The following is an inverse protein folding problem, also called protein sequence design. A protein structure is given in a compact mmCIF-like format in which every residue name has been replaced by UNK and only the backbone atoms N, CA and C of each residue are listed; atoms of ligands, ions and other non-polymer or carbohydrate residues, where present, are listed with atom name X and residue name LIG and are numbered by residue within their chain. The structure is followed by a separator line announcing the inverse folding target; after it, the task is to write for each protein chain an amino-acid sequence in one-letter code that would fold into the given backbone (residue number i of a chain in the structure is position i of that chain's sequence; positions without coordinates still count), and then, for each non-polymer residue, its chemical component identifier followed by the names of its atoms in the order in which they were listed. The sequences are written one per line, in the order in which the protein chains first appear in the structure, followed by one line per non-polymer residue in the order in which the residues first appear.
data_IF_483459669484
#
_entry.id   IF_483459669484
#
_cell.length_a   1.000
_cell.length_b   1.000
_cell.length_c   1.000
_cell.angle_alpha   90.00
_cell.angle_beta   90.00
_cell.angle_gamma   90.00
#
_symmetry.space_group_name_H-M   'P 1'
#
loop_
_entity.id
_entity.type
_entity.pdbx_description
1 polymer ?
#
# COMPACT_ATOMS: atom_id res chain seq x y z
N UNK A 1 -16.96 -5.65 -20.58
CA UNK A 1 -16.48 -4.19 -21.14
C UNK A 1 -15.51 -3.72 -20.17
N UNK A 2 -15.95 -4.18 -18.43
CA UNK A 2 -14.48 -3.35 -17.29
C UNK A 2 -13.78 -4.23 -17.17
N UNK A 3 -13.36 -5.71 -17.73
CA UNK A 3 -12.56 -6.59 -17.42
C UNK A 3 -11.30 -6.01 -18.32
N UNK A 4 -11.35 -5.49 -19.82
CA UNK A 4 -10.44 -5.30 -20.92
C UNK A 4 -9.72 -3.83 -20.11
N UNK A 5 -10.21 -3.00 -18.96
CA UNK A 5 -9.43 -1.52 -18.70
C UNK A 5 -8.18 -2.31 -17.96
N UNK A 6 -7.44 -1.65 -18.12
CA UNK A 6 -5.95 -1.53 -17.04
C UNK A 6 -6.29 -1.10 -15.50
N UNK A 7 -5.40 -2.37 -14.78
CA UNK A 7 -5.31 -1.90 -13.51
C UNK A 7 -3.90 -1.22 -13.16
N UNK A 8 -3.91 -0.16 -12.37
CA UNK A 8 -2.59 1.16 -12.38
C UNK A 8 -2.33 0.09 -10.82
N UNK A 9 -0.77 0.27 -10.95
CA UNK A 9 0.27 -0.03 -10.37
C UNK A 9 0.57 0.85 -9.71
N UNK A 10 0.54 1.76 -8.94
CA UNK A 10 1.70 2.81 -8.11
C UNK A 10 2.94 2.56 -7.40
N UNK A 11 4.01 2.88 -7.43
CA UNK A 11 5.06 2.67 -6.46
C UNK A 11 5.57 3.97 -6.32
N UNK A 12 6.44 3.67 -5.09
CA UNK A 12 6.68 5.24 -4.61
C UNK A 12 8.17 5.62 -5.05
N UNK A 13 8.80 4.78 -5.43
CA UNK A 13 10.37 4.95 -6.59
C UNK A 13 10.87 4.14 -7.49
N UNK A 14 11.48 4.48 -8.79
CA UNK A 14 11.82 3.55 -9.55
C UNK A 14 12.56 2.59 -9.21
N UNK A 15 13.28 1.86 -8.26
CA UNK A 15 13.74 0.98 -7.68
C UNK A 15 12.53 -0.25 -7.20
N UNK A 16 11.30 0.31 -6.89
CA UNK A 16 10.41 -0.41 -6.81
C UNK A 16 9.40 -0.87 -7.72
N UNK A 17 10.08 0.03 -8.87
CA UNK A 17 8.87 -0.37 -10.39
C UNK A 17 10.17 -1.21 -10.93
N UNK A 18 11.42 -1.33 -11.16
CA UNK A 18 11.89 -2.03 -11.62
C UNK A 18 11.68 -3.65 -11.13
N UNK A 19 11.79 -3.99 -9.88
CA UNK A 19 11.63 -4.81 -8.84
C UNK A 19 10.30 -5.25 -9.34
N UNK A 20 9.51 -4.89 -9.43
CA UNK A 20 7.78 -5.13 -9.78
C UNK A 20 7.30 -5.88 -11.24
N UNK A 21 8.01 -5.13 -12.44
CA UNK A 21 8.44 -5.25 -13.53
C UNK A 21 8.88 -5.90 -14.26
N UNK A 22 10.13 -6.76 -12.72
CA UNK A 22 11.05 -7.92 -13.26
C UNK A 22 9.96 -8.96 -13.16
N UNK A 23 9.06 -9.22 -12.36
CA UNK A 23 8.25 -10.22 -12.10
C UNK A 23 6.94 -10.04 -13.09
N UNK A 24 6.26 -9.17 -13.23
CA UNK A 24 5.51 -8.57 -14.50
C UNK A 24 5.72 -9.34 -15.77
N UNK A 25 6.61 -8.81 -16.28
CA UNK A 25 7.30 -9.01 -17.40
C UNK A 25 5.98 -7.74 -17.87
N UNK A 26 5.95 -8.13 -19.75
CA UNK A 26 5.11 -7.12 -20.63
C UNK A 26 3.42 -7.64 -20.17
N UNK A 27 2.51 -6.66 -19.69
CA UNK A 27 1.55 -7.25 -19.41
C UNK A 27 0.22 -5.90 -20.06
N UNK A 28 -0.42 -5.81 -21.34
CA UNK A 28 -1.31 -4.95 -21.82
C UNK A 28 -2.42 -4.22 -20.93
N UNK A 29 -2.91 -5.32 -19.63
CA UNK A 29 -3.72 -5.06 -18.61
C UNK A 29 -2.95 -4.27 -17.72
N UNK A 30 -1.80 -3.90 -17.20
CA UNK A 30 -1.28 -3.45 -16.21
C UNK A 30 -0.40 -2.18 -17.12
N UNK A 31 -0.34 -1.23 -15.67
CA UNK A 31 0.61 -0.38 -15.68
C UNK A 31 1.04 -0.01 -14.79
N UNK A 32 2.51 0.19 -15.06
CA UNK A 32 3.25 0.95 -13.75
C UNK A 32 3.49 2.15 -13.65
N UNK A 33 3.49 2.89 -12.34
CA UNK A 33 3.60 4.29 -12.11
C UNK A 33 4.57 4.58 -10.98
N UNK A 34 5.43 5.59 -10.96
CA UNK A 34 6.06 6.37 -9.84
C UNK A 34 5.25 7.29 -9.32
N UNK A 35 4.51 7.16 -8.27
CA UNK A 35 3.49 8.07 -7.69
C UNK A 35 4.52 8.98 -7.03
N UNK A 36 5.89 8.71 -6.61
CA UNK A 36 6.49 9.55 -5.51
C UNK A 36 6.31 9.21 -4.07
N UNK A 37 7.36 9.76 -3.03
CA UNK A 37 6.87 9.36 -1.78
C UNK A 37 6.38 10.67 -1.26
N UNK A 38 5.29 9.43 0.19
CA UNK A 38 4.51 10.63 0.63
C UNK A 38 3.11 10.99 0.16
N UNK A 39 1.93 10.64 1.05
CA UNK A 39 0.66 10.72 0.42
C UNK A 39 0.52 11.53 -0.77
N UNK A 40 0.95 12.83 0.00
CA UNK A 40 0.40 14.16 -0.66
C UNK A 40 1.32 13.98 -2.67
N UNK A 41 2.82 13.73 -2.59
CA UNK A 41 2.92 13.14 -3.89
C UNK A 41 1.87 12.29 -4.74
N UNK A 42 2.26 10.67 -3.97
CA UNK A 42 1.44 9.82 -4.05
C UNK A 42 0.04 10.30 -4.77
N UNK A 43 -0.94 10.89 -4.07
CA UNK A 43 -1.99 11.90 -4.62
C UNK A 43 -2.05 12.09 -5.73
N UNK A 44 -1.41 13.03 -5.93
CA UNK A 44 -1.81 14.02 -7.40
C UNK A 44 -0.21 13.39 -8.50
N UNK A 45 0.13 12.78 -8.25
CA UNK A 45 0.92 12.01 -9.16
C UNK A 45 -0.34 10.48 -9.65
N UNK A 46 -1.23 10.38 -8.53
CA UNK A 46 -2.30 9.06 -8.99
C UNK A 46 -2.95 9.25 -10.02
N UNK A 47 -3.55 10.41 -9.37
CA UNK A 47 -4.87 10.96 -10.02
C UNK A 47 -4.52 11.91 -11.18
N UNK A 48 -3.13 12.60 -11.37
CA UNK A 48 -2.87 12.72 -13.11
C UNK A 48 -3.00 11.52 -13.83
N UNK A 49 -2.73 10.47 -13.26
CA UNK A 49 -2.49 9.25 -13.82
C UNK A 49 -3.85 8.86 -14.39
N UNK A 50 -4.61 8.75 -13.31
CA UNK A 50 -6.27 8.46 -13.80
C UNK A 50 -6.86 9.30 -14.54
N UNK A 51 -6.45 10.53 -14.51
CA UNK A 51 -7.41 11.52 -15.40
C UNK A 51 -6.79 11.58 -16.98
N UNK A 52 -5.66 10.21 -17.25
CA UNK A 52 -5.69 10.52 -18.64
C UNK A 52 -6.38 9.07 -19.35
N UNK A 53 -7.11 8.16 -18.40
CA UNK A 53 -7.68 7.42 -19.03
C UNK A 53 -8.56 6.40 -18.09
N UNK A 54 -9.44 5.35 -18.77
CA UNK A 54 -10.01 4.90 -17.73
C UNK A 54 -8.97 3.51 -17.41
N UNK A 55 -9.28 3.46 -16.34
CA UNK A 55 -8.95 2.32 -15.24
C UNK A 55 -9.83 1.50 -14.80
N UNK A 56 -9.74 -0.01 -14.00
CA UNK A 56 -10.75 -0.84 -13.58
C UNK A 56 -10.30 -0.67 -12.29
N UNK A 57 -9.07 -0.33 -11.52
CA UNK A 57 -8.50 -0.24 -10.12
C UNK A 57 -7.07 0.49 -9.68
N UNK A 58 -7.35 0.49 -9.10
CA UNK A 58 -5.73 1.12 -8.16
C UNK A 58 -4.99 -0.22 -7.14
N UNK A 59 -3.92 -0.40 -7.45
CA UNK A 59 -3.20 -1.52 -6.50
C UNK A 59 -1.76 -0.69 -6.32
N UNK A 60 -1.90 -0.01 -4.71
CA UNK A 60 -0.21 0.55 -4.26
C UNK A 60 0.58 -0.53 -3.87
N UNK A 61 1.78 -0.55 -4.54
CA UNK A 61 2.33 -1.53 -4.42
C UNK A 61 3.97 -0.88 -3.89
N UNK A 62 4.46 -1.45 -2.55
CA UNK A 62 5.77 -1.01 -1.72
C UNK A 62 6.48 -1.52 -0.83
N UNK A 63 7.66 -0.86 -0.39
CA UNK A 63 8.31 -1.75 0.73
C UNK A 63 7.91 -0.78 2.04
N UNK A 64 7.63 -1.51 3.56
CA UNK A 64 6.94 -0.94 4.43
C UNK A 64 7.99 -1.11 5.52
N UNK A 65 7.59 -0.87 6.71
CA UNK A 65 8.45 -1.05 8.12
C UNK A 65 6.90 -2.43 8.94
N UNK A 66 7.44 -3.28 9.04
CA UNK A 66 6.65 -4.26 10.09
C UNK A 66 6.40 -3.90 11.58
N UNK A 67 5.09 -3.42 11.97
CA UNK A 67 5.62 -3.45 13.58
C UNK A 67 5.86 -4.68 14.24
N UNK A 68 6.55 -5.04 15.02
CA UNK A 68 7.33 -6.19 15.92
C UNK A 68 6.26 -7.24 16.48
N UNK A 69 6.18 -8.25 16.24
CA UNK A 69 5.86 -9.98 16.32
C UNK A 69 4.20 -9.50 15.66
N UNK A 70 3.81 -8.54 14.93
CA UNK A 70 2.47 -8.78 13.32
C UNK A 70 3.01 -8.77 12.44
N UNK A 71 4.28 -7.94 11.44
CA UNK A 71 4.79 -8.57 10.40
C UNK A 71 6.08 -8.31 10.45
N UNK A 72 6.62 -9.53 10.23
CA UNK A 72 8.29 -9.91 10.34
C UNK A 72 8.93 -9.62 8.72
N UNK A 73 10.36 -9.00 8.84
CA UNK A 73 10.91 -8.71 7.44
C UNK A 73 10.96 -10.24 6.66
N UNK A 74 10.55 -9.68 5.54
CA UNK A 74 10.41 -10.35 4.14
C UNK A 74 9.18 -11.01 4.06
N UNK A 75 8.16 -10.47 5.17
CA UNK A 75 6.36 -11.22 4.92
C UNK A 75 5.79 -9.78 3.95
N UNK A 76 5.06 -10.04 3.55
CA UNK A 76 3.79 -9.32 2.83
C UNK A 76 2.50 -8.85 3.60
N UNK A 77 1.85 -7.98 3.18
CA UNK A 77 0.68 -7.28 4.23
C UNK A 77 0.01 -6.53 2.93
N UNK A 78 -1.20 -7.47 3.22
CA UNK A 78 -2.69 -6.57 2.56
C UNK A 78 -3.12 -5.75 3.59
N UNK A 79 -3.67 -4.78 2.59
CA UNK A 79 -4.08 -3.49 3.97
C UNK A 79 -5.76 -3.93 3.46
N UNK A 80 -6.30 -3.98 5.02
CA UNK A 80 -7.95 -4.04 4.90
C UNK A 80 -8.08 -2.50 4.80
N UNK A 81 -7.42 -1.53 5.42
CA UNK A 81 -7.75 -0.55 5.55
C UNK A 81 -6.42 0.70 5.52
N UNK A 82 -5.99 1.68 5.29
CA UNK A 82 -5.16 2.43 5.38
C UNK A 82 -5.12 4.08 6.87
N UNK A 83 -4.55 3.98 7.54
CA UNK A 83 -4.94 5.11 8.37
C UNK A 83 -3.87 6.20 8.44
N UNK A 84 -4.11 7.30 8.31
CA UNK A 84 -2.94 8.32 8.37
C UNK A 84 -3.43 9.29 9.80
N UNK A 85 -2.65 9.01 10.67
CA UNK A 85 -2.87 9.20 11.85
C UNK A 85 -2.46 10.76 12.18
N UNK A 86 -1.32 11.41 11.86
CA UNK A 86 -1.25 12.51 11.42
C UNK A 86 -2.35 13.93 11.16
N UNK A 87 -3.85 13.28 10.35
CA UNK A 87 -4.33 14.11 9.94
C UNK A 87 -5.24 14.42 11.25
N UNK A 88 -5.06 15.74 11.28
CA UNK A 88 -5.98 16.54 12.71
C UNK A 88 -5.62 17.87 12.96
N UNK A 89 -5.83 18.28 14.72
CA UNK A 89 -5.97 19.31 14.87
C UNK A 89 -5.18 18.90 16.48
N UNK A 90 -3.85 20.16 16.64
CA UNK A 90 -3.38 19.72 18.36
C UNK A 90 -4.56 20.81 19.29
N UNK A 91 -4.30 20.12 20.62
CA UNK A 91 -5.22 21.11 21.38
C UNK A 91 -4.75 21.16 22.80
N UNK A 92 -4.59 21.66 23.52
CA UNK A 92 -4.25 21.60 25.19
C UNK A 92 -4.11 20.39 25.81
N UNK A 93 -5.25 19.55 25.41
CA UNK A 93 -5.56 18.24 26.16
C UNK A 93 -5.09 17.30 24.71
N UNK A 94 -4.74 17.57 24.39
CA UNK A 94 -3.64 16.28 22.81
C UNK A 94 -4.11 16.28 21.39
N UNK A 95 -4.21 15.59 21.04
CA UNK A 95 -4.06 15.03 19.09
C UNK A 95 -5.97 15.15 18.88
N UNK A 96 -6.58 15.70 18.38
CA UNK A 96 -7.85 15.72 18.20
C UNK A 96 -8.13 15.44 16.41
N UNK A 97 -8.53 13.89 15.84
CA UNK A 97 -8.29 13.66 14.81
C UNK A 97 -9.45 14.24 13.74
N UNK A 98 -9.07 14.24 12.46
CA UNK A 98 -9.77 15.05 11.45
C UNK A 98 -11.38 14.40 11.67
N UNK A 99 -11.38 13.19 12.09
CA UNK A 99 -12.89 12.27 12.06
C UNK A 99 -13.61 12.98 13.46
N UNK A 100 -12.86 13.36 14.37
CA UNK A 100 -13.34 14.26 15.56
C UNK A 100 -13.92 15.00 15.18
N UNK A 101 -12.92 15.89 14.71
CA UNK A 101 -13.66 17.60 14.16
C UNK A 101 -14.74 17.38 13.34
N UNK A 102 -15.33 16.21 12.21
CA UNK A 102 -16.25 16.21 11.41
C UNK A 102 -15.64 16.76 10.51
N UNK A 103 -14.55 16.91 9.53
CA UNK A 103 -13.77 18.00 8.58
C UNK A 103 -13.49 16.55 7.28
N UNK A 104 -13.52 15.18 7.67
CA UNK A 104 -13.37 13.98 6.86
C UNK A 104 -13.16 12.76 7.70
N UNK A 105 -12.03 11.63 7.05
CA UNK A 105 -11.40 10.86 7.76
C UNK A 105 -9.92 10.67 7.80
N UNK A 106 -9.38 9.92 8.93
CA UNK A 106 -8.25 9.39 8.89
C UNK A 106 -8.02 8.40 8.19
N UNK A 107 -9.10 7.50 7.89
CA UNK A 107 -9.15 5.97 7.11
C UNK A 107 -9.79 5.89 5.68
N UNK A 108 -8.79 4.77 5.03
CA UNK A 108 -9.32 5.01 3.53
C UNK A 108 -9.46 3.56 3.98
N UNK A 109 -10.54 2.91 3.07
CA UNK A 109 -11.32 1.40 2.97
C UNK A 109 -9.92 0.71 2.00
N UNK A 110 -9.28 0.10 2.61
CA UNK A 110 -9.09 -1.46 0.82
C UNK A 110 -9.49 -2.21 0.66
N UNK A 111 -9.69 -2.56 -0.63
CA UNK A 111 -10.13 -4.10 -0.84
C UNK A 111 -9.26 -5.08 -1.07
N UNK A 112 -9.34 -6.04 -0.16
CA UNK A 112 -8.28 -7.05 -0.61
C UNK A 112 -8.87 -8.49 -1.46
N UNK A 113 -8.19 -8.68 -2.68
CA UNK A 113 -8.33 -9.17 -3.58
C UNK A 113 -7.75 -10.75 -2.81
N UNK A 114 -8.89 -11.77 -3.07
CA UNK A 114 -9.16 -13.08 -2.17
C UNK A 114 -8.09 -14.18 -3.26
N UNK A 115 -7.98 -13.50 -4.14
CA UNK A 115 -7.28 -14.84 -5.44
C UNK A 115 -5.84 -14.36 -5.65
N UNK A 116 -5.31 -13.29 -5.25
CA UNK A 116 -4.27 -12.52 -5.55
C UNK A 116 -3.22 -13.10 -4.28
N UNK A 117 -4.43 -12.59 -2.88
CA UNK A 117 -3.58 -13.19 -1.85
C UNK A 117 -3.30 -14.06 -1.55
N UNK A 118 -4.63 -15.10 -1.86
CA UNK A 118 -4.51 -16.42 -1.90
C UNK A 118 -3.25 -17.37 -2.50
N UNK A 119 -3.06 -16.62 -3.49
CA UNK A 119 -1.73 -17.32 -4.42
C UNK A 119 -0.46 -17.15 -3.86
N UNK A 120 -0.28 -15.60 -3.21
CA UNK A 120 0.78 -15.29 -2.23
C UNK A 120 1.07 -16.11 -1.01
N UNK A 121 0.15 -16.18 -0.67
CA UNK A 121 0.02 -16.87 0.76
C UNK A 121 0.54 -18.72 0.35
N UNK A 122 0.73 -19.35 -0.74
CA UNK A 122 1.57 -20.59 -1.37
C UNK A 122 2.91 -20.20 -0.84
N UNK A 123 3.65 -19.44 -0.94
CA UNK A 123 4.86 -19.48 -1.14
C UNK A 123 5.47 -18.16 -0.18
N UNK A 124 4.21 -17.26 0.51
CA UNK A 124 4.99 -16.30 1.09
C UNK A 124 4.05 -16.44 2.83
N UNK A 125 4.45 -15.41 4.00
CA UNK A 125 3.67 -15.29 4.99
C UNK A 125 2.70 -13.71 4.85
N UNK A 126 1.64 -14.33 4.62
CA UNK A 126 0.94 -12.97 4.06
C UNK A 126 0.19 -12.77 5.16
N UNK A 127 0.29 -11.29 5.62
CA UNK A 127 -0.77 -11.09 7.00
C UNK A 127 -2.09 -9.92 6.39
N UNK A 128 -2.88 -9.79 6.85
CA UNK A 128 -4.16 -8.71 6.43
C UNK A 128 -4.40 -7.91 7.75
N UNK A 129 -4.38 -6.61 7.76
CA UNK A 129 -4.51 -5.91 8.19
C UNK A 129 -4.34 -4.01 8.00
N UNK A 130 -4.10 -3.12 8.66
CA UNK A 130 -3.54 -1.58 8.73
C UNK A 130 -2.69 -1.39 8.71
N UNK A 131 -2.67 -0.38 7.83
CA UNK A 131 -1.20 0.01 7.45
C UNK A 131 -1.35 1.40 7.48
N UNK A 132 -0.62 2.25 8.08
CA UNK A 132 -0.27 3.30 8.91
C UNK A 132 0.33 4.00 7.42
N UNK A 133 -0.35 5.08 6.95
CA UNK A 133 0.20 5.84 5.78
C UNK A 133 0.74 7.63 6.69
N UNK A 134 1.83 7.48 6.57
CA UNK A 134 2.55 8.43 8.13
C UNK A 134 3.45 9.72 7.20
N UNK A 135 3.47 10.94 7.76
CA UNK A 135 4.08 11.80 7.28
C UNK A 135 5.52 11.52 7.32
N UNK A 136 5.73 11.19 8.06
CA UNK A 136 7.09 10.98 9.14
C UNK A 136 7.27 9.05 9.65
N UNK A 137 8.23 8.47 8.85
CA UNK A 137 8.51 7.34 9.49
C UNK A 137 8.91 7.30 10.74
N UNK A 138 8.30 6.38 11.96
CA UNK A 138 8.66 5.54 13.03
C UNK A 138 10.38 6.03 13.23
N UNK A 139 10.67 6.41 14.20
CA UNK A 139 12.06 6.82 14.52
C UNK A 139 12.73 6.89 15.66
N UNK A 140 11.58 7.01 16.80
CA UNK A 140 11.98 6.97 18.00
C UNK A 140 11.07 6.03 19.10
N UNK A 141 11.63 5.67 20.48
CA UNK A 141 10.68 5.25 20.84
C UNK A 141 9.21 5.53 21.04
N UNK A 142 9.43 6.98 21.44
CA UNK A 142 8.24 7.79 21.62
C UNK A 142 7.17 7.66 20.80
N UNK A 143 7.14 7.48 19.45
CA UNK A 143 6.61 7.72 18.26
C UNK A 143 6.33 6.30 18.34
N UNK A 144 7.36 5.27 18.22
CA UNK A 144 6.66 3.93 18.39
C UNK A 144 5.51 3.89 18.99
N UNK A 145 5.33 3.85 20.63
CA UNK A 145 4.40 3.68 21.79
C UNK A 145 3.02 4.36 21.42
N UNK A 146 3.22 5.23 20.46
CA UNK A 146 1.97 6.21 20.18
C UNK A 146 1.28 5.55 18.97
N UNK A 147 2.13 5.23 18.18
CA UNK A 147 1.41 4.50 16.75
C UNK A 147 1.25 3.02 16.93
N UNK A 148 1.38 2.15 17.83
CA UNK A 148 1.51 0.79 18.25
C UNK A 148 0.21 0.31 18.54
N UNK A 149 -0.39 1.83 19.55
CA UNK A 149 -1.67 1.57 20.16
C UNK A 149 -3.11 1.53 18.79
N UNK A 150 -2.17 2.05 18.01
CA UNK A 150 -3.77 1.93 16.70
C UNK A 150 -3.82 0.88 15.84
N UNK A 151 -3.06 -0.27 16.35
CA UNK A 151 -3.11 -1.98 16.19
C UNK A 151 -3.13 -2.29 14.99
N UNK A 152 -2.56 -1.16 14.34
CA UNK A 152 -1.56 -1.30 12.87
C UNK A 152 -0.73 -2.76 12.58
N UNK A 153 -0.54 -3.13 11.68
CA UNK A 153 0.48 -4.25 11.17
C UNK A 153 1.84 -3.72 10.43
N UNK A 154 1.73 -2.65 9.82
CA UNK A 154 2.31 -2.09 9.29
C UNK A 154 2.71 -0.84 9.13
N UNK A 155 3.45 0.43 8.46
CA UNK A 155 3.99 1.39 8.67
C UNK A 155 4.64 1.69 7.23
N UNK A 156 3.87 2.57 6.20
CA UNK A 156 4.19 3.37 4.90
C UNK A 156 3.83 4.91 4.78
N UNK A 157 4.06 5.42 3.80
CA UNK A 157 3.79 6.79 3.02
C UNK A 157 2.91 7.20 2.50
N UNK A 158 2.69 6.12 1.34
CA UNK A 158 1.98 6.70 0.13
C UNK A 158 0.55 6.44 0.20
N UNK A 159 0.18 5.26 1.29
CA UNK A 159 -1.46 4.83 1.13
C UNK A 159 -2.14 5.32 1.07
N UNK A 160 -2.19 6.26 2.41
CA UNK A 160 -3.42 7.60 2.17
C UNK A 160 -4.28 8.35 0.54
N UNK A 161 -2.64 8.64 0.57
CA UNK A 161 -2.79 9.62 -0.79
C UNK A 161 -3.08 8.61 -2.15
N UNK A 162 -2.70 7.55 -2.35
CA UNK A 162 -3.16 6.49 -3.66
C UNK A 162 -4.68 5.96 -3.47
N UNK A 163 -5.27 6.03 -1.96
CA UNK A 163 -6.32 5.48 -2.19
C UNK A 163 -7.23 6.85 -2.34
N UNK A 164 -7.01 7.80 -1.80
CA UNK A 164 -7.74 9.08 -2.09
C UNK A 164 -7.94 9.67 -3.31
N UNK A 165 -7.02 9.33 -3.99
CA UNK A 165 -7.05 9.41 -5.24
C UNK A 165 -7.90 8.28 -6.20
N UNK A 166 -8.09 7.08 -5.81
CA UNK A 166 -8.45 5.79 -6.41
C UNK A 166 -9.85 6.79 -6.11
N UNK A 167 -10.53 7.24 -4.51
CA UNK A 167 -11.59 7.37 -4.37
C UNK A 167 -12.20 8.20 -5.17
N UNK A 168 -11.52 9.14 -5.68
CA UNK A 168 -12.06 10.30 -6.30
C UNK A 168 -12.14 10.14 -8.09
N UNK A 169 -11.98 8.92 -8.25
CA UNK A 169 -12.24 8.70 -9.12
C UNK A 169 -13.29 7.29 -9.46
N UNK A 170 -14.33 7.01 -8.38
CA UNK A 170 -14.79 5.92 -8.11
C UNK A 170 -14.32 4.45 -8.13
N UNK A 171 -12.92 4.62 -7.75
CA UNK A 171 -12.24 3.23 -8.74
C UNK A 171 -11.99 2.74 -7.10
N UNK A 172 -11.89 0.79 -7.12
CA UNK A 172 -11.74 0.31 -6.04
C UNK A 172 -10.31 0.18 -5.77
N UNK A 173 -9.59 0.22 -4.52
CA UNK A 173 -8.34 -0.02 -4.29
C UNK A 173 -7.85 -0.77 -3.56
N UNK A 174 -6.30 -1.00 -3.77
CA UNK A 174 -5.43 -2.29 -2.78
C UNK A 174 -4.29 -1.68 -2.64
N UNK A 175 -4.07 -2.66 -1.45
CA UNK A 175 -2.49 -1.87 -1.09
C UNK A 175 -1.05 -3.09 -0.58
N UNK A 176 -0.71 -3.47 -1.12
CA UNK A 176 -0.02 -4.98 -0.48
C UNK A 176 1.40 -4.51 -0.06
N UNK A 177 2.06 -4.59 0.55
CA UNK A 177 3.16 -4.18 0.80
C UNK A 177 4.43 -5.30 1.22
N UNK A 178 5.63 -5.45 1.44
CA UNK A 178 6.82 -6.13 1.56
C UNK A 178 7.45 -5.21 2.80
N UNK A 179 7.53 -6.11 3.51
CA UNK A 179 8.44 -6.10 5.44
C UNK A 179 9.68 -5.89 4.69
N UNK A 180 10.43 -4.44 5.07
CA UNK A 180 11.64 -4.54 4.81
C UNK A 180 12.94 -3.80 5.96
N UNK A 181 11.96 -3.40 7.41
CA UNK A 181 12.40 -3.56 8.68
C UNK A 181 11.38 -3.44 9.60
N UNK A 182 11.80 -3.60 10.57
CA UNK A 182 10.84 -3.45 12.18
C UNK A 182 10.60 -1.68 12.24
N UNK A 183 9.04 -1.47 12.62
CA UNK A 183 9.14 -0.02 12.91
C UNK A 183 9.68 0.14 14.19
N UNK A 184 10.07 0.86 15.14
CA UNK A 184 10.98 1.36 16.02
C UNK A 184 12.20 2.31 16.12
N UNK A 185 13.09 2.27 16.84
CA UNK A 185 13.66 3.50 17.12
C UNK A 185 14.89 2.92 15.51
N UNK A 186 15.35 4.18 14.72
CA UNK A 186 15.86 3.85 13.42
C UNK A 186 17.37 3.34 13.42
N UNK A 187 17.69 2.06 13.08
CA UNK A 187 19.00 1.39 12.74
C UNK A 187 18.68 1.11 11.38
N UNK A 188 19.08 1.70 10.08
CA UNK A 188 19.27 1.48 8.97
C UNK A 188 20.41 0.08 8.66
N UNK A 189 21.39 -0.96 9.63
CA UNK A 189 21.81 -1.50 9.61
C UNK A 189 20.85 -2.71 9.88
N UNK A 190 20.13 -2.98 10.43
CA UNK A 190 18.64 -4.14 10.29
C UNK A 190 17.48 -3.89 8.98
N UNK A 191 18.05 -2.68 8.12
CA UNK A 191 16.86 -3.13 7.31
C UNK A 191 17.30 -3.66 5.76
N UNK A 192 16.51 -4.84 5.31
CA UNK A 192 16.35 -5.70 4.23
C UNK A 192 16.32 -5.11 3.05
N UNK A 193 16.62 -4.27 2.37
CA UNK A 193 15.94 -4.09 0.98
C UNK A 193 15.79 -4.73 -0.06
N UNK A 194 16.88 -5.99 -0.03
CA UNK A 194 17.44 -6.73 -1.14
C UNK A 194 15.62 -7.86 -1.05
N UNK A 195 15.64 -8.45 0.35
CA UNK A 195 14.55 -9.02 0.17
C UNK A 195 12.95 -8.41 0.14
N UNK A 196 12.69 -7.14 1.02
CA UNK A 196 11.74 -6.55 0.56
C UNK A 196 11.83 -5.87 -1.06
N UNK A 197 12.78 -5.98 -1.63
CA UNK A 197 12.37 -6.05 -3.83
C UNK A 197 12.28 -7.00 -4.21
N UNK A 198 12.66 -8.18 -3.50
CA UNK A 198 12.76 -9.38 -4.30
C UNK A 198 11.06 -10.10 -3.44
N UNK A 199 10.51 -9.87 -2.46
CA UNK A 199 9.08 -9.44 -2.44
C UNK A 199 7.95 -8.95 -3.43
N UNK A 200 8.85 -7.99 -3.56
CA UNK A 200 7.90 -6.94 -4.76
C UNK A 200 7.92 -7.39 -6.18
N UNK A 201 8.97 -7.97 -6.73
CA UNK A 201 8.93 -8.75 -7.68
C UNK A 201 8.16 -9.95 -7.82
N UNK A 202 8.32 -10.90 -6.76
CA UNK A 202 7.00 -11.84 -6.41
C UNK A 202 5.63 -11.40 -6.45
N UNK A 203 5.01 -10.45 -5.87
CA UNK A 203 4.10 -9.47 -6.42
C UNK A 203 4.02 -9.31 -7.39
N UNK A 204 4.71 -9.01 -8.54
CA UNK A 204 4.74 -8.86 -9.60
C UNK A 204 4.09 -10.03 -10.52
N UNK A 205 5.06 -11.36 -10.07
CA UNK A 205 4.90 -12.35 -10.86
C UNK A 205 3.53 -13.02 -10.36
N UNK A 206 3.06 -13.13 -9.15
CA UNK A 206 1.44 -13.06 -9.10
C UNK A 206 0.48 -12.85 -9.69
N UNK A 207 0.59 -11.37 -9.83
CA UNK A 207 -0.23 -10.65 -10.54
C UNK A 207 -0.25 -11.03 -11.99
N UNK A 208 0.71 -11.19 -12.48
CA UNK A 208 0.70 -11.80 -13.98
C UNK A 208 -0.12 -12.99 -13.95
N UNK A 209 0.31 -13.95 -13.17
CA UNK A 209 -0.54 -15.41 -12.75
C UNK A 209 -1.74 -15.00 -12.74
N UNK A 210 -2.62 -14.16 -11.96
CA UNK A 210 -4.02 -13.67 -11.68
C UNK A 210 -4.37 -13.54 -13.41
N UNK A 211 -4.09 -12.44 -13.37
CA UNK A 211 -4.18 -11.95 -14.67
C UNK A 211 -4.31 -12.78 -16.07
N UNK A 212 -3.40 -13.98 -16.29
CA UNK A 212 -3.72 -15.05 -16.68
C UNK A 212 -4.31 -15.88 -16.76
N UNK A 213 -4.89 -16.40 -15.44
CA UNK A 213 -5.76 -17.75 -15.04
C UNK A 213 -7.63 -16.98 -15.61
N UNK A 214 -8.05 -16.17 -16.44
CA UNK A 214 -8.97 -15.67 -17.09
C UNK A 214 -9.67 -14.68 -15.92
N UNK A 215 -9.07 -14.71 -14.87
CA UNK A 215 -9.07 -13.80 -13.75
C UNK A 215 -9.13 -12.34 -13.72
N UNK A 216 -9.63 -11.32 -13.44
CA UNK A 216 -9.36 -9.76 -13.93
C UNK A 216 -9.43 -9.71 -11.90
N UNK A 217 -8.25 -8.87 -11.89
CA UNK A 217 -8.34 -8.12 -10.37
C UNK A 217 -9.85 -6.62 -10.68
N UNK A 218 -9.83 -6.73 -9.35
CA UNK A 218 -11.04 -5.94 -9.40
C UNK A 218 -12.46 -6.36 -9.95
N UNK A 219 -12.59 -7.66 -10.57
CA UNK A 219 -13.82 -7.83 -11.32
C UNK A 219 -14.54 -7.64 -10.37
N UNK A 220 -16.48 -7.81 -10.87
CA UNK A 220 -17.20 -7.29 -10.17
C UNK A 220 -17.95 -8.48 -9.71
N UNK A 221 -17.59 -9.79 -9.51
CA UNK A 221 -18.73 -11.11 -9.26
C UNK A 221 -17.88 -11.86 -8.50
N UNK A 222 -18.62 -10.80 -7.09
CA UNK A 222 -18.80 -11.32 -5.93
C UNK A 222 -19.61 -9.88 -5.00
#
# INVERSE_FOLDING_TARGET
MLDKLPVLLAVSVEQEKEALEQGLGKQSTIEVIVCGVGFAAAAANTAKQLSTKPYRGVINIGIAGGFPKRAAIGSIVAASSIIAPEIGAESPEGFISIDELGFGTQEQQARIDRQLVGKLSHSHHVHEGIILSVLTATGTEKTYLEREKLGAIAEAMEGYGVAAAAKSFNLPFSELRTISNEVGVRDKSKWNFPLAFKGIKEIGQTIKEVEQDEYCLFSMSE
#
